data_IF_905750383474
#
_entry.id   IF_905750383474
#
_cell.length_a   1.000
_cell.length_b   1.000
_cell.length_c   1.000
_cell.angle_alpha   90.00
_cell.angle_beta   90.00
_cell.angle_gamma   90.00
#
_symmetry.space_group_name_H-M   'P 1'
#
loop_
_entity.id
_entity.type
_entity.pdbx_description
1 polymer ?
#
# COMPACT_ATOMS: atom_id res chain seq x y z
N UNK A 1 0.92 -1.18 8.38
CA UNK A 1 1.30 -1.74 9.21
C UNK A 1 0.22 -3.06 9.09
N UNK A 2 -0.98 -2.85 9.68
CA UNK A 2 -1.86 -3.63 9.80
C UNK A 2 -2.50 -4.47 8.54
N UNK A 3 -2.24 -4.03 7.87
CA UNK A 3 -2.22 -4.26 6.22
C UNK A 3 -1.33 -5.40 6.02
N UNK A 4 -0.01 -5.45 6.61
CA UNK A 4 1.10 -6.21 5.84
C UNK A 4 0.46 -7.39 6.76
N UNK A 5 0.02 -7.66 7.78
CA UNK A 5 0.50 -8.79 8.82
C UNK A 5 -0.87 -9.46 8.06
N UNK A 6 -2.09 -8.76 7.86
CA UNK A 6 -3.19 -8.98 6.82
C UNK A 6 -3.59 -9.68 5.44
N UNK A 7 -2.49 -8.97 4.67
CA UNK A 7 -2.33 -8.89 3.36
C UNK A 7 -1.19 -10.24 2.99
N UNK A 8 -0.29 -10.26 3.62
CA UNK A 8 0.62 -11.50 3.75
C UNK A 8 0.20 -12.83 3.75
N UNK A 9 -0.88 -12.75 5.22
CA UNK A 9 -2.11 -13.86 5.74
C UNK A 9 -2.85 -14.16 4.77
N UNK A 10 -3.38 -13.20 4.51
CA UNK A 10 -4.28 -13.24 3.29
C UNK A 10 -4.00 -14.11 1.73
N UNK A 11 -2.80 -13.09 1.45
CA UNK A 11 -2.39 -13.37 0.26
C UNK A 11 -1.79 -14.91 0.04
N UNK A 12 -1.16 -15.30 0.99
CA UNK A 12 -0.70 -16.55 1.23
C UNK A 12 -1.87 -17.69 1.54
N UNK A 13 -2.82 -17.27 2.04
CA UNK A 13 -4.25 -18.27 2.54
C UNK A 13 -4.98 -18.35 1.26
N UNK A 14 -4.99 -17.11 0.24
CA UNK A 14 -5.94 -17.42 -1.14
C UNK A 14 -4.68 -17.57 -2.00
N UNK A 15 -3.55 -17.40 -2.22
CA UNK A 15 -2.94 -18.12 -3.07
C UNK A 15 -2.83 -19.83 -2.95
N UNK A 16 -2.73 -20.23 -1.47
CA UNK A 16 -3.22 -21.70 -1.15
C UNK A 16 -5.07 -22.02 -1.32
N UNK A 17 -5.94 -21.13 -0.98
CA UNK A 17 -7.09 -21.66 -1.54
C UNK A 17 -7.68 -21.79 -2.83
N UNK A 18 -6.92 -20.51 -3.76
CA UNK A 18 -7.19 -20.17 -4.95
C UNK A 18 -6.09 -21.31 -6.19
N UNK A 19 -5.27 -21.86 -5.71
CA UNK A 19 -4.18 -22.31 -6.37
C UNK A 19 -4.51 -23.69 -5.69
N UNK A 20 -5.42 -24.27 -5.07
CA UNK A 20 -5.90 -25.50 -4.50
C UNK A 20 -6.60 -25.86 -5.41
N UNK A 21 -7.42 -25.13 -6.50
CA UNK A 21 -8.16 -25.24 -8.02
C UNK A 21 -7.55 -24.97 -9.16
N UNK A 22 -6.54 -24.44 -9.53
CA UNK A 22 -5.79 -24.28 -10.86
C UNK A 22 -4.89 -25.42 -10.59
N UNK A 23 -5.55 -26.49 -11.15
CA UNK A 23 -4.60 -27.51 -12.03
C UNK A 23 -4.05 -26.50 -12.90
N UNK A 24 -2.68 -27.21 -12.61
CA UNK A 24 -1.65 -27.19 -13.56
C UNK A 24 -2.05 -27.63 -15.27
N UNK A 25 -2.43 -26.88 -15.68
CA UNK A 25 -3.44 -27.32 -16.91
C UNK A 25 -2.17 -26.92 -17.64
N UNK A 26 -1.40 -28.06 -18.17
CA UNK A 26 -0.44 -28.14 -19.14
C UNK A 26 -1.24 -27.46 -20.24
N UNK A 27 -0.09 -26.47 -20.67
CA UNK A 27 -0.26 -25.48 -21.99
C UNK A 27 -0.92 -26.46 -22.82
N UNK A 28 -1.63 -26.53 -23.03
CA UNK A 28 -2.23 -27.88 -24.33
C UNK A 28 -2.47 -26.71 -25.48
N UNK A 29 -1.42 -27.07 -26.56
CA UNK A 29 -0.97 -26.22 -27.93
C UNK A 29 -2.17 -26.50 -28.46
N UNK A 30 -3.66 -25.37 -27.70
CA UNK A 30 -4.30 -25.19 -28.47
C UNK A 30 -4.33 -24.54 -29.78
N UNK A 31 -4.14 -24.56 -31.32
CA UNK A 31 -3.17 -23.95 -32.24
C UNK A 31 -4.26 -22.52 -32.04
N UNK A 32 -3.77 -21.85 -31.51
CA UNK A 32 -4.13 -20.36 -31.76
C UNK A 32 -3.52 -19.85 -32.88
N UNK A 33 -4.66 -19.28 -34.38
CA UNK A 33 -4.26 -19.12 -35.54
C UNK A 33 -3.18 -18.22 -35.92
N UNK A 34 -2.70 -17.43 -34.26
CA UNK A 34 -2.49 -15.98 -33.96
C UNK A 34 -0.70 -16.26 -33.53
N UNK A 35 -0.09 -16.38 -34.52
CA UNK A 35 1.33 -16.27 -33.62
C UNK A 35 1.54 -15.19 -33.95
N UNK A 36 1.83 -14.32 -32.54
CA UNK A 36 1.94 -13.07 -32.26
C UNK A 36 3.55 -13.31 -32.31
N UNK A 37 4.21 -12.83 -33.21
CA UNK A 37 5.15 -12.40 -33.43
C UNK A 37 5.64 -11.22 -32.34
N UNK A 38 6.68 -11.96 -31.27
CA UNK A 38 7.43 -11.00 -30.43
C UNK A 38 7.97 -9.84 -30.92
N UNK A 39 7.78 -8.24 -31.29
CA UNK A 39 8.09 -7.63 -31.75
C UNK A 39 9.58 -7.45 -31.62
N UNK A 40 10.05 -7.96 -33.23
CA UNK A 40 11.81 -8.09 -33.01
C UNK A 40 12.17 -6.66 -33.00
N UNK A 41 11.66 -5.78 -32.42
CA UNK A 41 11.73 -4.01 -32.12
C UNK A 41 11.83 -4.23 -30.87
N UNK A 42 12.59 -4.23 -30.14
CA UNK A 42 11.86 -3.58 -28.69
C UNK A 42 11.88 -2.47 -28.78
N UNK A 43 11.18 -1.43 -28.11
CA UNK A 43 10.42 -0.23 -28.78
C UNK A 43 11.18 -0.07 -27.37
N UNK A 44 12.68 0.08 -27.03
CA UNK A 44 13.35 0.81 -26.20
C UNK A 44 13.39 2.16 -26.14
N UNK A 45 12.04 3.20 -25.46
CA UNK A 45 12.45 4.23 -25.33
C UNK A 45 13.56 4.72 -25.16
N UNK A 46 14.75 5.25 -26.17
CA UNK A 46 15.65 5.25 -25.64
C UNK A 46 15.75 6.62 -24.84
N UNK A 47 16.14 6.84 -23.73
CA UNK A 47 15.56 8.03 -22.42
C UNK A 47 16.30 9.05 -23.90
N UNK A 48 15.64 10.04 -23.67
CA UNK A 48 15.80 11.23 -25.07
C UNK A 48 16.39 11.89 -24.08
N UNK A 49 17.15 11.75 -22.59
CA UNK A 49 17.64 12.52 -21.55
C UNK A 49 18.79 11.70 -20.94
N UNK A 50 19.74 12.17 -20.26
CA UNK A 50 20.69 11.93 -19.62
C UNK A 50 20.28 10.72 -18.13
N UNK A 51 20.75 9.85 -17.97
CA UNK A 51 19.88 9.20 -16.21
C UNK A 51 20.47 10.07 -15.11
N UNK A 52 21.21 11.18 -15.59
CA UNK A 52 21.83 11.92 -14.08
C UNK A 52 20.24 13.28 -13.97
N UNK A 53 20.03 13.63 -14.97
CA UNK A 53 19.35 14.40 -15.51
C UNK A 53 18.04 14.36 -15.23
N UNK A 54 17.47 13.25 -15.41
CA UNK A 54 16.59 12.60 -15.03
C UNK A 54 16.10 12.45 -13.72
N UNK A 55 17.02 11.83 -13.24
CA UNK A 55 17.27 11.98 -11.77
C UNK A 55 16.16 12.93 -11.13
N UNK A 56 17.41 14.03 -11.44
CA UNK A 56 17.81 15.31 -10.82
C UNK A 56 16.07 15.95 -11.10
N UNK A 57 15.66 15.73 -12.29
CA UNK A 57 14.19 16.82 -12.57
C UNK A 57 13.25 16.33 -11.78
N UNK A 58 13.40 15.05 -11.25
CA UNK A 58 12.59 14.24 -10.68
C UNK A 58 12.86 14.54 -9.22
N UNK A 59 13.95 14.45 -8.96
CA UNK A 59 14.11 14.87 -6.99
C UNK A 59 14.15 16.30 -7.08
N UNK A 60 14.02 17.23 -7.80
CA UNK A 60 14.14 18.12 -7.53
C UNK A 60 12.78 18.94 -8.07
N UNK A 61 12.04 18.33 -8.96
CA UNK A 61 10.45 18.41 -9.40
C UNK A 61 9.76 17.99 -8.10
N UNK A 62 9.83 16.78 -8.06
CA UNK A 62 8.64 16.51 -7.26
C UNK A 62 9.20 16.34 -5.54
N UNK A 63 10.29 16.58 -5.38
CA UNK A 63 10.85 16.52 -3.76
C UNK A 63 10.49 18.43 -3.62
N UNK A 64 11.19 18.81 -4.29
CA UNK A 64 10.84 20.22 -4.44
C UNK A 64 9.00 20.93 -4.54
N UNK A 65 8.71 20.60 -4.74
CA UNK A 65 7.16 20.15 -4.82
C UNK A 65 6.53 20.10 -3.34
N UNK A 66 7.57 18.82 -3.06
CA UNK A 66 6.69 18.25 -1.58
C UNK A 66 6.97 19.08 -0.52
N UNK A 67 8.21 19.72 -0.93
CA UNK A 67 8.87 20.49 0.29
C UNK A 67 7.69 21.67 0.58
N UNK A 68 8.16 22.27 -0.92
CA UNK A 68 7.04 23.79 -0.94
C UNK A 68 5.38 23.55 -0.29
N UNK A 69 4.85 22.36 -0.40
CA UNK A 69 3.69 22.07 -0.47
C UNK A 69 3.20 21.84 1.21
N UNK A 70 4.64 20.91 1.78
CA UNK A 70 4.53 20.88 3.34
C UNK A 70 5.01 22.45 4.08
N UNK A 71 5.74 23.40 3.68
CA UNK A 71 5.79 24.91 3.97
C UNK A 71 4.63 25.30 4.02
N UNK A 72 4.04 25.23 2.99
CA UNK A 72 2.86 26.27 2.88
C UNK A 72 1.71 25.42 3.96
N UNK A 73 1.69 24.06 3.71
CA UNK A 73 0.63 23.84 4.68
C UNK A 73 0.93 24.01 6.21
N UNK A 74 2.20 24.38 6.98
CA UNK A 74 3.18 24.23 8.31
C UNK A 74 2.47 25.82 8.03
N UNK A 75 3.10 27.05 7.14
CA UNK A 75 2.69 28.12 7.00
C UNK A 75 1.05 28.23 7.15
N UNK A 76 -0.29 28.14 6.49
CA UNK A 76 -1.24 27.95 6.81
C UNK A 76 -1.64 27.61 8.14
N UNK A 77 -1.22 26.73 8.74
CA UNK A 77 -1.25 26.34 9.95
C UNK A 77 -1.00 26.96 11.25
N UNK A 78 -0.28 28.50 10.81
CA UNK A 78 0.96 28.43 11.94
C UNK A 78 -0.20 30.04 11.95
N UNK A 79 -0.26 30.61 10.71
CA UNK A 79 -0.65 31.90 10.25
C UNK A 79 -2.41 31.74 10.27
N UNK A 80 -3.54 30.89 9.76
CA UNK A 80 -4.48 31.15 10.21
C UNK A 80 -5.22 30.47 11.59
N UNK A 81 -4.56 29.23 11.74
CA UNK A 81 -5.23 28.26 12.69
C UNK A 81 -4.69 28.94 14.23
N UNK A 82 -3.44 29.54 14.36
CA UNK A 82 -2.72 29.79 15.42
C UNK A 82 -2.61 28.48 16.65
N UNK A 83 -2.33 27.40 16.02
CA UNK A 83 -2.29 26.14 16.97
C UNK A 83 -1.14 26.08 17.49
N UNK A 84 -1.19 26.17 18.84
CA UNK A 84 -0.19 25.49 19.82
C UNK A 84 0.50 24.07 19.39
N UNK A 85 1.77 23.96 19.25
CA UNK A 85 2.56 22.86 18.94
C UNK A 85 2.29 21.56 19.28
N UNK A 86 1.03 20.95 19.53
CA UNK A 86 0.66 19.91 20.03
C UNK A 86 0.86 18.60 19.18
N UNK A 87 1.28 17.73 19.56
CA UNK A 87 1.19 16.00 18.63
C UNK A 87 -0.23 15.24 18.90
N UNK A 88 -1.00 16.05 20.18
CA UNK A 88 -2.47 14.64 19.53
C UNK A 88 -3.37 15.79 18.64
N UNK A 89 -2.91 17.35 18.64
CA UNK A 89 -4.23 17.67 17.48
C UNK A 89 -3.19 17.53 16.06
N UNK A 90 -2.24 17.12 16.10
CA UNK A 90 -1.31 16.92 14.71
C UNK A 90 -1.96 15.41 14.46
N UNK A 91 -1.57 14.31 15.52
CA UNK A 91 -2.00 13.03 14.71
C UNK A 91 -3.33 12.46 14.92
N UNK A 92 -3.95 13.15 15.90
CA UNK A 92 -5.65 12.67 16.11
C UNK A 92 -6.99 13.57 15.74
N UNK A 93 -6.49 15.16 15.51
CA UNK A 93 -7.19 16.02 14.89
C UNK A 93 -7.51 16.75 16.10
N UNK A 94 -7.23 16.04 17.83
CA UNK A 94 -8.02 16.27 18.55
C UNK A 94 -9.30 15.47 19.02
N UNK A 95 -9.04 14.32 18.40
CA UNK A 95 -10.44 13.16 18.57
C UNK A 95 -11.74 13.49 17.47
N UNK A 96 -11.43 14.56 17.26
CA UNK A 96 -12.53 14.85 16.18
C UNK A 96 -12.43 14.76 14.69
N UNK A 97 -12.67 12.75 14.73
CA UNK A 97 -12.51 12.29 13.45
C UNK A 97 -13.75 11.99 12.95
N UNK A 98 -14.13 12.01 11.92
CA UNK A 98 -15.62 11.59 11.49
C UNK A 98 -15.07 9.84 10.82
N UNK A 99 -15.87 9.20 11.10
CA UNK A 99 -16.11 8.04 10.75
C UNK A 99 -15.86 7.97 9.06
N UNK A 100 -16.29 8.23 8.56
CA UNK A 100 -16.63 8.46 7.04
C UNK A 100 -14.68 8.99 6.34
N UNK A 101 -14.28 9.52 7.26
CA UNK A 101 -13.03 10.38 6.93
C UNK A 101 -12.03 9.01 7.29
N UNK A 102 -12.18 8.42 8.15
CA UNK A 102 -10.79 7.36 8.86
C UNK A 102 -11.28 6.28 7.56
N UNK A 103 -12.48 5.66 7.34
CA UNK A 103 -12.80 4.82 6.41
C UNK A 103 -11.78 5.30 5.10
N UNK A 104 -12.14 6.61 4.52
CA UNK A 104 -11.51 6.91 3.40
C UNK A 104 -9.76 6.88 3.77
N UNK A 105 -9.59 7.13 4.58
CA UNK A 105 -8.05 7.51 5.06
C UNK A 105 -7.08 5.92 5.03
N UNK A 106 -8.18 5.03 5.62
CA UNK A 106 -8.10 3.53 5.07
C UNK A 106 -7.60 3.28 4.00
N UNK A 107 -8.81 3.45 3.47
CA UNK A 107 -9.23 2.87 1.98
C UNK A 107 -7.87 3.31 1.00
N UNK A 108 -7.57 4.58 1.16
CA UNK A 108 -6.19 5.37 0.25
C UNK A 108 -5.04 4.25 0.69
N UNK A 109 -5.11 4.47 1.98
CA UNK A 109 -3.92 3.40 2.51
C UNK A 109 -3.81 2.17 1.68
N UNK A 110 -4.92 1.61 1.30
CA UNK A 110 -4.57 0.25 0.79
C UNK A 110 -4.33 0.12 -0.50
N UNK A 111 -4.52 1.20 -1.29
CA UNK A 111 -4.08 1.24 -2.44
C UNK A 111 -2.56 1.12 -2.80
N UNK A 112 -2.36 0.50 -2.94
CA UNK A 112 -0.65 0.15 -3.86
C UNK A 112 -0.34 -0.05 -5.54
N UNK A 113 0.47 0.61 -5.45
CA UNK A 113 1.18 0.89 -7.14
C UNK A 113 1.40 -0.70 -7.41
N UNK A 114 2.15 -1.21 -6.66
CA UNK A 114 2.16 -2.73 -6.70
C UNK A 114 0.94 -4.01 -7.33
N UNK A 115 -0.46 -3.56 -6.35
CA UNK A 115 -1.13 -3.97 -7.02
C UNK A 115 -2.05 -3.80 -8.36
N UNK A 116 -2.31 -3.03 -9.03
CA UNK A 116 -1.86 -2.37 -10.22
C UNK A 116 -1.48 -3.15 -11.12
N UNK A 117 -0.03 -3.29 -10.92
CA UNK A 117 1.21 -3.71 -11.54
C UNK A 117 0.72 -5.54 -11.68
N UNK A 118 0.66 -5.85 -10.51
CA UNK A 118 0.27 -7.62 -10.59
C UNK A 118 -0.83 -7.84 -11.21
N UNK A 119 -1.95 -7.14 -11.23
CA UNK A 119 -3.74 -7.32 -11.97
C UNK A 119 -3.08 -6.83 -13.42
N UNK A 120 -2.28 -6.49 -13.90
CA UNK A 120 -2.11 -6.04 -15.02
C UNK A 120 -1.33 -7.57 -15.55
N UNK A 121 -0.55 -8.11 -14.87
CA UNK A 121 0.25 -8.97 -15.20
C UNK A 121 -0.31 -10.63 -15.25
N UNK A 122 -1.40 -10.38 -14.22
CA UNK A 122 -2.11 -11.24 -14.07
C UNK A 122 -3.65 -11.76 -15.95
N UNK A 123 -3.46 -10.32 -15.55
CA UNK A 123 -4.73 -10.45 -16.88
C UNK A 123 -4.16 -10.68 -18.25
N UNK A 124 -2.96 -10.75 -18.34
CA UNK A 124 -2.09 -10.96 -19.45
C UNK A 124 -1.64 -12.25 -19.77
N UNK A 125 -2.03 -13.20 -18.07
CA UNK A 125 -1.40 -14.50 -17.89
C UNK A 125 -2.61 -15.57 -17.86
N UNK A 126 -3.58 -14.99 -17.31
CA UNK A 126 -5.27 -15.72 -17.00
C UNK A 126 -6.13 -15.22 -17.38
N UNK A 127 -6.19 -14.37 -18.66
CA UNK A 127 -6.99 -13.61 -19.46
C UNK A 127 -7.93 -12.59 -18.14
N UNK A 128 -9.59 -12.32 -18.14
CA UNK A 128 -10.10 -11.57 -17.50
C UNK A 128 -10.53 -12.12 -15.88
N UNK A 129 -10.23 -13.76 -15.91
CA UNK A 129 -10.62 -13.91 -15.11
C UNK A 129 -9.78 -14.43 -14.05
N UNK A 130 -8.61 -13.87 -13.97
CA UNK A 130 -7.55 -13.87 -13.14
C UNK A 130 -7.76 -12.64 -12.33
N UNK A 131 -7.54 -11.39 -12.58
CA UNK A 131 -7.58 -10.18 -11.82
C UNK A 131 -9.60 -9.88 -11.38
N UNK A 132 -10.41 -10.53 -11.93
CA UNK A 132 -11.46 -10.80 -11.00
C UNK A 132 -11.51 -11.53 -9.69
N UNK A 133 -10.83 -12.44 -9.73
CA UNK A 133 -10.54 -12.88 -8.51
C UNK A 133 -9.97 -12.59 -7.82
N UNK A 134 -8.54 -12.30 -8.00
CA UNK A 134 -7.98 -11.11 -6.87
C UNK A 134 -8.63 -10.19 -6.38
N UNK A 135 -9.65 -8.85 -7.28
CA UNK A 135 -9.73 -8.06 -6.99
C UNK A 135 -11.09 -8.60 -5.89
N UNK A 136 -11.66 -9.49 -5.35
CA UNK A 136 -13.26 -10.23 -4.51
C UNK A 136 -12.44 -10.54 -3.83
N UNK A 137 -11.22 -11.54 -3.68
CA UNK A 137 -10.34 -11.66 -2.70
C UNK A 137 -9.81 -10.12 -1.78
N UNK A 138 -9.54 -9.25 -2.77
CA UNK A 138 -9.02 -8.01 -1.90
C UNK A 138 -10.56 -7.11 -1.50
N UNK A 139 -11.62 -7.53 -2.31
CA UNK A 139 -12.97 -6.36 -1.57
C UNK A 139 -13.23 -6.68 -0.06
N UNK A 140 -12.74 -7.99 0.11
CA UNK A 140 -13.38 -8.77 1.29
C UNK A 140 -12.15 -8.15 2.75
N UNK A 141 -11.54 -8.50 2.13
CA UNK A 141 -10.38 -7.24 3.34
C UNK A 141 -10.74 -5.46 3.70
N UNK A 142 -10.83 -5.54 2.29
CA UNK A 142 -11.36 -3.96 2.33
C UNK A 142 -12.56 -3.59 3.24
N UNK A 143 -13.94 -4.58 3.14
CA UNK A 143 -14.76 -4.47 3.85
C UNK A 143 -14.93 -5.09 5.37
N UNK A 144 -13.54 -5.85 5.69
CA UNK A 144 -13.84 -6.35 7.12
C UNK A 144 -12.92 -5.22 8.09
N UNK A 145 -11.69 -4.61 7.48
CA UNK A 145 -11.60 -3.34 8.40
C UNK A 145 -11.80 -2.40 8.93
N UNK A 146 -12.50 -1.81 8.00
CA UNK A 146 -13.16 -0.49 8.96
C UNK A 146 -14.10 -1.35 9.75
N UNK A 147 -15.05 -2.47 9.41
CA UNK A 147 -15.50 -2.74 10.62
C UNK A 147 -14.74 -3.24 11.78
N UNK A 148 -13.67 -3.88 11.95
CA UNK A 148 -12.93 -4.12 13.11
C UNK A 148 -12.42 -2.80 13.28
N UNK A 149 -12.26 -1.71 12.89
CA UNK A 149 -11.56 -0.51 13.31
C UNK A 149 -12.69 0.37 14.27
N UNK A 150 -13.71 0.36 13.44
CA UNK A 150 -14.96 0.81 14.50
C UNK A 150 -14.96 0.03 15.78
N UNK A 151 -15.08 -0.91 15.67
CA UNK A 151 -14.96 -1.88 17.51
C UNK A 151 -14.10 -1.81 18.07
N UNK A 152 -12.97 -1.32 17.36
CA UNK A 152 -11.31 -0.87 18.44
C UNK A 152 -11.56 0.25 19.03
N UNK A 153 -12.44 1.47 17.97
CA UNK A 153 -12.64 2.53 18.50
C UNK A 153 -13.67 2.30 19.47
N UNK A 154 -14.59 1.56 19.84
CA UNK A 154 -15.79 1.28 20.52
C UNK A 154 -15.50 1.14 21.68
N UNK A 155 -14.22 -0.08 22.07
CA UNK A 155 -14.48 -1.07 22.94
C UNK A 155 -12.17 -0.14 23.68
N UNK A 156 -11.98 0.92 23.06
CA UNK A 156 -10.79 0.94 24.00
C UNK A 156 -10.58 2.64 23.47
N UNK A 157 -11.74 3.28 23.67
CA UNK A 157 -11.84 4.94 23.37
C UNK A 157 -10.39 6.05 23.92
N UNK A 158 -9.13 5.41 24.71
CA UNK A 158 -8.21 6.18 25.25
C UNK A 158 -6.87 5.77 24.37
N UNK A 159 -7.11 4.82 23.65
CA UNK A 159 -5.72 3.83 22.60
C UNK A 159 -5.93 4.95 21.37
N UNK A 160 -4.62 5.65 21.44
CA UNK A 160 -3.90 6.45 20.22
C UNK A 160 -3.28 5.37 19.41
N UNK A 161 -2.96 4.28 19.84
CA UNK A 161 -2.03 3.48 18.85
C UNK A 161 -2.76 1.67 19.06
N UNK A 162 -3.02 1.04 17.93
CA UNK A 162 -3.16 -0.34 18.05
C UNK A 162 -1.86 -1.17 19.17
N UNK A 163 -1.04 -0.55 19.21
CA UNK A 163 0.15 -1.56 19.98
C UNK A 163 -0.10 -0.72 21.83
N UNK A 164 -0.49 0.22 21.85
CA UNK A 164 -0.96 0.28 23.59
C UNK A 164 -2.27 -0.55 23.83
N UNK A 165 -3.09 -0.80 22.97
CA UNK A 165 -4.28 -1.92 23.39
C UNK A 165 -3.36 -3.40 23.18
N UNK A 166 -2.70 -3.66 22.49
CA UNK A 166 -1.78 -4.81 22.87
C UNK A 166 -0.96 -4.73 24.04
N UNK A 167 -0.30 -3.82 24.60
CA UNK A 167 0.07 -3.83 25.28
C UNK A 167 -0.68 -3.87 26.89
N UNK A 168 -2.22 -3.46 27.05
CA UNK A 168 -3.04 -3.28 27.91
C UNK A 168 -3.31 -5.04 27.90
N UNK A 169 -3.37 -5.68 26.84
CA UNK A 169 -3.96 -7.02 27.25
C UNK A 169 -2.72 -7.89 27.14
N UNK A 170 -1.74 -8.01 26.76
CA UNK A 170 -0.45 -9.08 26.51
C UNK A 170 0.92 -8.39 27.32
N UNK A 171 0.46 -7.30 28.17
CA UNK A 171 1.73 -6.68 28.40
C UNK A 171 2.88 -6.27 27.86
N UNK A 172 3.77 -5.89 28.80
CA UNK A 172 5.14 -5.46 28.24
C UNK A 172 6.04 -5.87 27.50
N UNK A 173 6.22 -7.18 27.39
CA UNK A 173 7.33 -7.71 26.40
C UNK A 173 6.62 -8.14 25.34
N UNK A 174 5.34 -8.66 25.24
CA UNK A 174 4.68 -8.63 23.88
C UNK A 174 4.66 -7.35 22.92
N UNK A 175 4.42 -6.16 23.96
CA UNK A 175 4.44 -5.16 23.34
C UNK A 175 5.90 -4.71 22.44
N UNK A 176 6.80 -4.87 23.35
CA UNK A 176 7.92 -4.59 22.63
C UNK A 176 8.63 -5.35 21.20
N UNK A 177 8.14 -6.87 21.24
CA UNK A 177 7.90 -7.48 20.04
C UNK A 177 7.15 -6.89 18.88
N UNK A 178 5.91 -6.45 19.04
CA UNK A 178 4.83 -6.21 17.74
C UNK A 178 5.78 -4.21 17.58
N UNK A 179 6.07 -3.96 18.74
CA UNK A 179 6.87 -2.31 18.30
C UNK A 179 8.08 -2.82 17.11
N UNK A 180 8.85 -4.30 17.46
CA UNK A 180 10.22 -3.97 16.68
C UNK A 180 9.29 -4.44 14.75
N UNK A 181 8.23 -5.33 14.79
CA UNK A 181 7.99 -5.93 13.71
C UNK A 181 7.08 -4.83 13.10
N UNK A 182 6.38 -3.66 13.90
CA UNK A 182 5.51 -2.70 13.13
C UNK A 182 6.80 -1.71 12.73
N UNK A 183 8.44 -1.41 13.10
CA UNK A 183 9.49 -0.37 12.48
C UNK A 183 10.16 -1.50 11.20
N UNK A 184 10.04 -2.81 11.54
CA UNK A 184 10.72 -3.85 10.65
C UNK A 184 9.15 -3.54 9.14
N UNK A 185 8.41 -3.86 9.59
CA UNK A 185 7.93 -3.61 8.39
C UNK A 185 7.66 -3.11 7.54
N UNK A 186 7.35 -1.28 8.44
CA UNK A 186 7.48 0.20 7.30
C UNK A 186 8.83 -0.33 6.69
N UNK A 187 10.33 -0.26 7.58
CA UNK A 187 10.97 -0.58 6.77
C UNK A 187 11.27 -1.17 5.14
N UNK A 188 10.68 -2.50 5.35
CA UNK A 188 10.56 -3.70 4.31
C UNK A 188 9.77 -2.80 3.53
N UNK A 189 8.53 -2.43 3.61
CA UNK A 189 7.81 -1.66 2.68
C UNK A 189 8.85 -0.47 1.86
N UNK A 190 9.11 0.71 2.78
CA UNK A 190 9.96 1.53 1.73
C UNK A 190 10.77 1.42 1.23
N UNK A 191 11.96 0.28 1.67
CA UNK A 191 12.84 -0.29 0.93
C UNK A 191 12.10 -0.94 -1.25
N UNK A 192 11.09 -1.62 -0.55
CA UNK A 192 10.60 -2.72 -1.75
C UNK A 192 10.27 -1.34 -2.80
N UNK A 193 9.51 -0.36 -1.97
CA UNK A 193 8.78 0.67 -3.30
C UNK A 193 10.28 1.36 -3.91
N UNK A 194 11.34 1.48 -2.37
CA UNK A 194 12.01 2.50 -3.56
C UNK A 194 13.10 1.42 -4.52
N UNK A 195 13.29 0.31 -4.07
CA UNK A 195 13.78 -0.81 -5.33
C UNK A 195 12.85 -1.05 -6.45
N UNK A 196 11.82 -0.71 -6.29
CA UNK A 196 10.47 -1.03 -7.58
C UNK A 196 10.62 0.44 -8.22
N UNK A 197 10.80 1.34 -7.55
CA UNK A 197 11.00 2.94 -8.30
C UNK A 197 12.26 2.74 -9.16
N UNK A 198 13.42 2.25 -8.55
CA UNK A 198 14.80 2.33 -9.15
C UNK A 198 14.66 1.24 -9.96
N UNK A 199 13.94 0.48 -10.49
CA UNK A 199 13.86 -0.76 -11.63
C UNK A 199 12.84 0.11 -12.67
N UNK A 200 11.91 1.18 -12.44
CA UNK A 200 11.48 1.44 -13.35
C UNK A 200 12.20 2.58 -14.61
N UNK A 201 13.46 2.99 -13.65
CA UNK A 201 14.66 3.81 -14.25
C UNK A 201 15.51 3.34 -15.07
N UNK A 202 15.64 1.97 -14.88
CA UNK A 202 17.01 1.39 -15.72
C UNK A 202 16.76 1.13 -17.12
#
# INVERSE_FOLDING_TARGET
MLRIVFTLGLMSGFCFAVCGGVTTSNVSTRHCPITLKPPAQQIGVKPVLSKEETALLMLVGFGGFSIILALVHNSIRKYVFHDEHNLDTTFDAGGNVSMSLTAVTVASQLFWPGDILHSATLSTKNGIAGPFWYAVGIMFNIFVFPILSVQFKTKAPGAKTYLQIIRARFGKRTHTVFCFFAILTNLVITIGVLLAGKATIQ
#
